data_IF_154703770433
#
_entry.id   IF_154703770433
#
_cell.length_a   1.000
_cell.length_b   1.000
_cell.length_c   1.000
_cell.angle_alpha   90.00
_cell.angle_beta   90.00
_cell.angle_gamma   90.00
#
_symmetry.space_group_name_H-M   'P 1'
#
loop_
_entity.id
_entity.type
_entity.pdbx_description
1 polymer ?
#
# COMPACT_ATOMS: atom_id res chain seq x y z
N UNK A 1 8.53 16.98 -0.56
CA UNK A 1 7.79 16.19 -0.14
C UNK A 1 6.59 16.63 0.52
N UNK A 2 6.13 16.56 0.89
CA UNK A 2 5.32 16.83 2.21
C UNK A 2 5.35 15.75 3.17
N UNK A 3 5.31 16.10 4.67
CA UNK A 3 5.98 16.14 5.69
C UNK A 3 4.58 15.18 6.37
N UNK A 4 3.84 14.01 5.80
CA UNK A 4 2.46 13.42 5.77
C UNK A 4 3.09 12.37 6.06
N UNK A 5 2.87 11.79 7.30
CA UNK A 5 3.19 10.54 7.91
C UNK A 5 4.86 10.07 7.89
N UNK A 6 5.21 10.75 8.69
CA UNK A 6 7.11 10.98 8.57
C UNK A 6 7.05 9.22 8.82
N UNK A 7 6.40 8.67 10.16
CA UNK A 7 7.40 7.34 10.67
C UNK A 7 6.17 6.60 9.85
N UNK A 8 5.89 6.82 8.46
CA UNK A 8 4.90 5.58 7.30
C UNK A 8 5.48 6.36 5.82
N UNK A 9 6.27 7.33 5.46
CA UNK A 9 6.44 7.69 4.66
C UNK A 9 8.42 8.23 4.57
N UNK A 10 8.75 8.96 5.36
CA UNK A 10 9.90 9.13 5.40
C UNK A 10 11.03 7.74 5.85
N UNK A 11 10.27 6.23 5.85
CA UNK A 11 11.04 5.41 6.20
C UNK A 11 9.76 4.45 6.22
N UNK A 12 10.10 3.43 5.52
CA UNK A 12 9.40 2.42 5.83
C UNK A 12 10.41 1.77 7.29
N UNK A 13 9.53 2.33 8.52
CA UNK A 13 10.36 1.77 9.66
C UNK A 13 10.23 0.18 9.87
N UNK A 14 11.02 -0.10 9.29
CA UNK A 14 11.42 -1.99 9.85
C UNK A 14 10.86 -2.14 11.08
N UNK A 15 10.38 -2.97 10.98
CA UNK A 15 10.03 -3.64 12.44
C UNK A 15 9.37 -5.12 11.73
N UNK A 16 10.51 -6.17 12.42
CA UNK A 16 10.41 -7.52 12.14
C UNK A 16 9.24 -7.64 13.03
N UNK A 17 8.62 -8.54 11.56
CA UNK A 17 7.19 -9.27 11.60
C UNK A 17 7.39 -10.75 10.70
N UNK A 18 6.44 -11.45 11.34
CA UNK A 18 6.33 -13.12 10.51
C UNK A 18 5.03 -13.02 9.82
N UNK A 19 4.70 -11.82 9.36
CA UNK A 19 3.71 -11.80 8.36
C UNK A 19 2.40 -12.56 8.08
N UNK A 20 2.49 -13.03 9.26
CA UNK A 20 1.09 -14.21 9.43
C UNK A 20 0.37 -13.02 10.84
N UNK A 21 0.89 -12.74 11.40
CA UNK A 21 -0.35 -12.21 12.32
C UNK A 21 -0.77 -10.56 12.37
N UNK A 22 -1.97 -10.48 12.79
CA UNK A 22 -2.44 -9.25 12.18
C UNK A 22 -2.31 -8.00 13.07
N UNK A 23 -1.74 -7.15 12.54
CA UNK A 23 -0.95 -5.91 13.07
C UNK A 23 0.67 -6.04 13.53
N UNK A 24 1.34 -6.81 12.91
CA UNK A 24 3.00 -6.76 12.28
C UNK A 24 3.20 -6.32 11.37
N UNK A 25 3.99 -4.92 11.40
CA UNK A 25 4.76 -4.23 10.55
C UNK A 25 5.24 -5.32 9.36
N UNK A 26 5.26 -4.78 8.05
CA UNK A 26 5.92 -5.78 6.81
C UNK A 26 6.49 -4.86 6.15
N UNK A 27 7.54 -5.32 5.66
CA UNK A 27 8.85 -4.95 4.98
C UNK A 27 8.40 -4.90 3.55
N UNK A 28 7.30 -3.82 2.82
CA UNK A 28 7.05 -3.72 1.70
C UNK A 28 8.38 -2.45 0.87
N UNK A 29 8.61 -2.99 -0.01
CA UNK A 29 9.47 -2.00 -1.72
C UNK A 29 8.76 -1.98 -2.54
N UNK A 30 8.27 -0.48 -2.99
CA UNK A 30 7.65 -0.40 -4.10
C UNK A 30 8.18 0.06 -4.81
N UNK A 31 7.70 0.44 -6.02
CA UNK A 31 8.20 1.46 -7.15
C UNK A 31 7.03 1.76 -7.79
N UNK A 32 6.58 3.41 -8.46
CA UNK A 32 5.53 3.49 -9.16
C UNK A 32 6.10 3.11 -10.81
N UNK A 33 5.04 2.72 -10.98
CA UNK A 33 5.03 2.21 -12.33
C UNK A 33 4.05 2.80 -13.52
N UNK A 34 3.33 3.97 -13.01
CA UNK A 34 2.31 4.44 -13.67
C UNK A 34 1.83 5.39 -13.04
N UNK A 35 1.31 6.48 -13.86
CA UNK A 35 0.87 7.81 -13.72
C UNK A 35 0.05 8.34 -14.66
N UNK A 36 -1.42 8.48 -14.53
CA UNK A 36 -2.19 8.55 -15.25
C UNK A 36 -3.27 9.93 -14.69
N UNK A 37 -2.69 11.17 -15.14
CA UNK A 37 -2.79 12.44 -15.19
C UNK A 37 -4.41 12.52 -15.38
N UNK A 38 -5.38 12.10 -16.23
CA UNK A 38 -6.62 12.01 -16.77
C UNK A 38 -7.40 11.24 -15.82
N UNK A 39 -6.99 9.94 -15.99
CA UNK A 39 -7.75 9.33 -14.74
C UNK A 39 -7.45 9.64 -12.86
N UNK A 40 -6.54 10.10 -13.12
CA UNK A 40 -6.26 10.65 -11.53
C UNK A 40 -6.19 9.59 -10.80
N UNK A 41 -4.89 8.81 -11.66
CA UNK A 41 -4.67 7.76 -10.57
C UNK A 41 -2.96 7.16 -10.34
N UNK A 42 -1.92 6.54 -9.59
CA UNK A 42 -1.21 6.18 -9.34
C UNK A 42 -0.94 4.73 -9.31
N UNK A 43 -0.07 3.64 -9.95
CA UNK A 43 0.01 2.16 -9.91
C UNK A 43 1.74 2.00 -8.97
N UNK A 44 1.11 1.48 -8.17
CA UNK A 44 2.68 1.10 -7.48
C UNK A 44 3.01 -0.50 -7.54
N UNK A 45 4.10 -1.17 -8.03
CA UNK A 45 4.31 -2.44 -8.67
C UNK A 45 5.56 -2.64 -6.99
N UNK A 46 5.43 -3.51 -5.86
CA UNK A 46 6.19 -4.37 -5.22
C UNK A 46 7.29 -5.16 -6.24
N UNK A 47 8.46 -4.85 -5.54
CA UNK A 47 9.64 -5.14 -6.21
C UNK A 47 10.66 -5.76 -5.27
N UNK A 48 9.95 -5.60 -3.76
CA UNK A 48 10.88 -6.34 -2.92
C UNK A 48 10.38 -6.37 -1.46
N UNK A 49 11.02 -7.02 -0.69
CA UNK A 49 10.49 -7.07 1.14
C UNK A 49 9.88 -7.98 1.36
N UNK A 50 9.29 -8.51 2.14
CA UNK A 50 8.69 -9.58 2.71
C UNK A 50 7.58 -9.77 2.21
N UNK A 51 6.62 -8.55 1.90
CA UNK A 51 5.88 -9.05 0.83
C UNK A 51 5.41 -10.53 -0.37
N UNK A 52 6.79 -10.12 -0.63
CA UNK A 52 7.22 -11.12 -2.09
C UNK A 52 7.12 -12.73 -1.44
N UNK A 53 7.21 -12.97 -0.23
CA UNK A 53 7.09 -14.36 0.31
C UNK A 53 5.94 -14.62 -0.22
N UNK A 54 4.79 -13.92 -0.13
CA UNK A 54 3.24 -14.13 0.04
C UNK A 54 2.57 -14.32 -1.42
N UNK A 55 3.23 -12.91 -2.25
CA UNK A 55 2.86 -12.60 -3.57
C UNK A 55 3.79 -13.00 -5.00
N UNK A 56 3.69 -13.16 -5.76
CA UNK A 56 4.95 -13.37 -6.93
C UNK A 56 4.32 -11.93 -7.40
N UNK A 57 3.25 -11.51 -8.14
CA UNK A 57 3.24 -10.03 -8.42
C UNK A 57 2.27 -9.77 -7.70
N UNK A 58 2.19 -8.29 -7.45
CA UNK A 58 1.31 -7.32 -6.42
C UNK A 58 1.65 -5.80 -6.94
N UNK A 59 0.42 -5.42 -7.24
CA UNK A 59 0.44 -3.68 -7.78
C UNK A 59 -0.90 -3.52 -7.45
N UNK A 60 -0.07 -2.26 -6.89
CA UNK A 60 -1.97 -1.47 -5.72
C UNK A 60 -1.58 -0.10 -6.91
N UNK A 61 -3.13 0.21 -7.26
CA UNK A 61 -3.64 1.32 -8.20
C UNK A 61 -4.37 2.43 -7.15
N UNK A 62 -3.99 3.36 -6.59
CA UNK A 62 -4.53 4.50 -6.12
C UNK A 62 -5.53 5.33 -7.15
N UNK A 63 -6.67 5.73 -7.23
CA UNK A 63 -7.43 5.71 -8.03
C UNK A 63 -7.94 7.48 -7.58
N UNK A 64 -8.03 8.58 -7.96
CA UNK A 64 -9.06 9.76 -7.37
C UNK A 64 -10.30 9.97 -7.62
N UNK A 65 -11.15 10.17 -7.69
CA UNK A 65 -11.93 10.73 -7.72
C UNK A 65 -12.49 12.00 -7.07
N UNK A 66 -13.55 13.12 -7.79
CA UNK A 66 -14.17 14.27 -6.68
C UNK A 66 -13.60 14.41 -5.15
N UNK A 67 -14.31 13.52 -4.85
CA UNK A 67 -14.40 13.21 -3.25
C UNK A 67 -13.49 11.14 -2.56
N UNK A 68 -13.44 10.85 -3.76
CA UNK A 68 -13.13 9.40 -3.20
C UNK A 68 -11.94 8.90 -3.29
N UNK A 69 -11.60 8.32 -2.98
CA UNK A 69 -10.30 7.88 -3.53
C UNK A 69 -11.05 6.08 -3.27
N UNK A 70 -10.40 5.14 -4.72
CA UNK A 70 -10.17 3.55 -4.33
C UNK A 70 -9.02 3.08 -4.56
N UNK A 71 -8.71 2.18 -3.66
CA UNK A 71 -7.61 1.67 -4.12
C UNK A 71 -8.35 0.10 -4.47
N UNK A 72 -7.20 -0.38 -5.63
CA UNK A 72 -6.97 -1.93 -6.09
C UNK A 72 -6.35 -2.21 -6.05
N UNK A 73 -6.23 -3.75 -6.10
CA UNK A 73 -4.96 -4.69 -6.21
C UNK A 73 -4.95 -5.68 -7.30
N UNK A 74 -4.29 -5.88 -7.93
CA UNK A 74 -3.78 -6.84 -8.37
C UNK A 74 -2.62 -7.93 -8.02
N UNK A 75 -2.84 -9.40 -8.15
CA UNK A 75 -1.88 -10.14 -7.03
C UNK A 75 -2.24 -11.21 -7.88
N UNK A 76 -1.09 -12.44 -7.87
CA UNK A 76 -0.86 -13.44 -8.60
C UNK A 76 0.30 -13.99 -6.97
N UNK A 77 -0.29 -14.93 -5.89
CA UNK A 77 -0.08 -15.33 -5.31
C UNK A 77 1.40 -16.38 -4.95
N UNK A 78 2.11 -16.52 -4.37
CA UNK A 78 2.98 -17.43 -4.32
C UNK A 78 2.77 -18.78 -4.41
N UNK A 79 1.82 -19.34 -3.72
CA UNK A 79 0.90 -20.22 -3.41
C UNK A 79 -0.23 -20.79 -3.41
N UNK A 80 -1.50 -20.91 -3.71
CA UNK A 80 -2.50 -21.20 -3.61
C UNK A 80 -2.79 -21.34 -1.54
N UNK A 81 -2.12 -21.66 -1.06
CA UNK A 81 -2.28 -22.06 0.34
C UNK A 81 -1.81 -20.29 1.12
N UNK A 82 -1.07 -19.48 0.52
CA UNK A 82 -1.27 -18.06 0.58
C UNK A 82 -2.57 -17.08 1.01
N UNK A 83 -2.39 -15.89 2.03
CA UNK A 83 -4.09 -15.95 2.14
C UNK A 83 -3.99 -14.27 0.98
N UNK A 84 -5.34 -14.19 1.17
CA UNK A 84 -5.76 -12.86 -0.06
C UNK A 84 -5.11 -11.81 0.66
N UNK A 85 -4.72 -10.66 -0.11
CA UNK A 85 -4.25 -9.16 0.44
C UNK A 85 -5.18 -8.30 1.22
N UNK A 86 -5.98 -8.95 2.02
CA UNK A 86 -7.12 -8.38 2.28
C UNK A 86 -6.56 -7.26 3.66
N UNK A 87 -6.02 -7.76 4.44
CA UNK A 87 -4.75 -6.95 5.19
C UNK A 87 -3.76 -5.93 4.62
N UNK A 88 -3.24 -6.57 3.85
CA UNK A 88 -3.24 -5.32 3.17
C UNK A 88 -3.86 -4.25 2.65
N UNK A 89 -4.88 -4.46 1.86
CA UNK A 89 -5.89 -3.08 1.25
C UNK A 89 -6.79 -2.48 2.91
N UNK A 90 -6.49 -3.69 3.71
CA UNK A 90 -6.81 -2.17 5.03
C UNK A 90 -6.23 -1.77 5.46
N UNK A 91 -4.74 -2.20 5.83
CA UNK A 91 -3.43 -0.84 5.70
C UNK A 91 -3.59 0.22 4.96
N UNK A 92 -4.00 -0.04 3.45
CA UNK A 92 -3.97 0.86 2.35
C UNK A 92 -4.89 1.95 2.53
N UNK A 93 -6.41 1.45 3.21
CA UNK A 93 -7.09 2.79 3.54
C UNK A 93 -7.32 3.51 4.87
N UNK A 94 -6.62 2.73 5.81
CA UNK A 94 -6.40 3.01 7.73
C UNK A 94 -5.47 4.60 6.61
N UNK A 95 -4.19 3.99 6.47
CA UNK A 95 -3.21 5.36 5.90
C UNK A 95 -3.86 6.24 4.86
N UNK A 96 -4.72 6.05 4.26
CA UNK A 96 -5.53 7.35 3.57
C UNK A 96 -6.26 7.75 4.47
N UNK A 97 -7.15 7.71 5.50
CA UNK A 97 -7.91 8.30 6.11
C UNK A 97 -6.75 8.89 7.04
N UNK A 98 -5.64 8.41 7.63
CA UNK A 98 -4.98 9.64 8.02
C UNK A 98 -4.25 10.54 7.36
N UNK A 99 -4.02 10.43 6.19
CA UNK A 99 -3.78 11.45 4.83
C UNK A 99 -4.79 12.25 5.23
N UNK A 100 -5.86 12.01 4.69
CA UNK A 100 -7.22 12.52 4.32
C UNK A 100 -7.34 13.61 5.70
N UNK A 101 -7.26 12.89 7.33
CA UNK A 101 -7.85 13.40 8.22
C UNK A 101 -6.54 14.79 8.54
N UNK A 102 -4.75 14.82 7.90
CA UNK A 102 -4.06 15.27 7.82
C UNK A 102 -4.42 16.52 7.42
N UNK A 103 -4.88 16.34 5.75
CA UNK A 103 -5.13 17.16 4.90
C UNK A 103 -6.18 18.23 5.34
N UNK A 104 -7.32 18.07 5.77
CA UNK A 104 -8.29 18.53 6.42
C UNK A 104 -8.19 19.62 7.56
N UNK A 105 -7.29 19.31 8.37
CA UNK A 105 -6.13 20.00 9.16
C UNK A 105 -6.40 21.73 8.92
N UNK A 106 -6.61 22.84 9.08
CA UNK A 106 -5.82 23.69 8.87
C UNK A 106 -4.78 24.91 8.65
#
# INVERSE_FOLDING_TARGET
>A
MPKICPDKLQSIQVLEGDGKSVGMPVIAKDKIVAIDEEKRSITFELIGGEVTKYFKNFNATLQADTSTIKWSLEYEKASEDEPNPHSHLDFLVNMSREVDAYLLKP
#
